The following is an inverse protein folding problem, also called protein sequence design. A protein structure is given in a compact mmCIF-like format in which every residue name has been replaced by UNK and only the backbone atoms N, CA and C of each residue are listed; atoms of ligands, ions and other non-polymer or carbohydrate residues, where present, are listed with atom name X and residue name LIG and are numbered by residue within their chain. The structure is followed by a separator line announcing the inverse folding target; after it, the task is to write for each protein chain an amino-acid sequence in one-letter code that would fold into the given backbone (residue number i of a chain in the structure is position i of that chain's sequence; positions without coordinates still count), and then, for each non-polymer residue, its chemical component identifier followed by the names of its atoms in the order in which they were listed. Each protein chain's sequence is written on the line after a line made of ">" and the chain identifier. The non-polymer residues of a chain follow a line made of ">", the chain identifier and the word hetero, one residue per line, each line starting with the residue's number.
data_IF_609026319407
#
_entry.id   IF_609026319407
#
_cell.length_a   1.000
_cell.length_b   1.000
_cell.length_c   1.000
_cell.angle_alpha   90.00
_cell.angle_beta   90.00
_cell.angle_gamma   90.00
#
_symmetry.space_group_name_H-M   'P 1'
#
loop_
_entity.id
_entity.type
_entity.pdbx_description
1 polymer ?
#
# COMPACT_ATOMS: atom_id res chain seq x y z
N UNK A 1 1.10 -35.50 -16.04
CA UNK A 1 0.08 -35.59 -14.52
C UNK A 1 -0.23 -33.67 -14.90
N UNK A 2 -1.84 -34.12 -15.16
CA UNK A 2 -2.59 -32.97 -15.05
C UNK A 2 -2.57 -32.18 -13.91
N UNK A 3 -2.16 -30.77 -13.76
CA UNK A 3 -2.19 -30.03 -11.63
C UNK A 3 -3.39 -29.73 -11.63
N UNK A 4 -3.97 -29.99 -11.39
CA UNK A 4 -5.92 -30.01 -10.58
C UNK A 4 -5.96 -28.68 -10.10
N UNK A 5 -6.91 -27.92 -11.13
CA UNK A 5 -6.68 -26.40 -10.24
C UNK A 5 -7.62 -26.39 -9.16
N UNK A 6 -7.85 -26.90 -8.46
CA UNK A 6 -8.59 -27.46 -7.14
C UNK A 6 -7.70 -27.42 -6.25
N UNK A 7 -6.59 -28.41 -6.59
CA UNK A 7 -5.54 -28.91 -5.44
C UNK A 7 -4.59 -27.74 -5.47
N UNK A 8 -4.47 -26.93 -6.66
CA UNK A 8 -3.75 -25.48 -6.93
C UNK A 8 -3.99 -24.42 -5.96
N UNK A 9 -5.50 -24.17 -6.00
CA UNK A 9 -5.66 -23.21 -5.71
C UNK A 9 -5.25 -23.47 -4.06
N UNK A 10 -5.81 -24.80 -3.62
CA UNK A 10 -6.20 -25.06 -2.09
C UNK A 10 -4.60 -25.15 -1.16
N UNK A 11 -3.43 -25.42 -1.72
CA UNK A 11 -1.89 -25.35 -2.15
C UNK A 11 -1.72 -23.58 -1.65
N UNK A 12 -2.14 -23.20 -2.70
CA UNK A 12 -2.20 -21.56 -2.26
C UNK A 12 -2.85 -21.09 -1.03
N UNK A 13 -4.40 -21.49 -0.87
CA UNK A 13 -4.45 -20.71 0.19
C UNK A 13 -3.99 -21.22 1.69
N UNK A 14 -3.15 -22.80 1.64
CA UNK A 14 -2.30 -23.31 2.80
C UNK A 14 -1.01 -21.95 2.83
N UNK A 15 -0.64 -22.37 1.84
CA UNK A 15 1.08 -21.69 1.60
C UNK A 15 0.63 -19.57 2.32
N UNK A 16 -0.27 -19.23 2.08
CA UNK A 16 -1.11 -17.99 2.15
C UNK A 16 -1.28 -17.85 4.00
N UNK A 17 -1.66 -19.12 4.23
CA UNK A 17 -1.79 -19.28 5.94
C UNK A 17 -1.08 -19.65 6.54
N UNK A 18 -0.18 -20.56 6.27
CA UNK A 18 1.42 -20.52 6.58
C UNK A 18 2.26 -19.22 6.78
N UNK A 19 1.99 -18.66 5.61
CA UNK A 19 3.21 -17.26 5.76
C UNK A 19 2.60 -16.37 6.67
N UNK A 20 1.06 -16.25 6.63
CA UNK A 20 0.90 -15.59 7.75
C UNK A 20 0.61 -15.94 9.10
N UNK A 21 1.50 -16.89 9.91
CA UNK A 21 0.78 -17.55 10.99
C UNK A 21 -0.11 -17.60 11.23
N UNK A 22 -1.20 -17.86 10.48
CA UNK A 22 -3.19 -18.52 10.50
C UNK A 22 -2.85 -20.28 10.92
N UNK A 23 -3.17 -20.28 12.49
CA UNK A 23 -3.35 -22.00 12.78
C UNK A 23 -4.94 -22.59 11.63
N UNK A 24 -4.71 -23.74 11.19
CA UNK A 24 -6.32 -24.21 10.83
C UNK A 24 -7.08 -23.80 11.41
N UNK A 25 -7.13 -23.73 13.07
CA UNK A 25 -8.59 -23.43 13.55
C UNK A 25 -8.91 -21.93 13.22
N UNK A 26 -7.82 -21.63 13.55
CA UNK A 26 -8.22 -19.61 13.60
C UNK A 26 -8.28 -19.36 11.56
N UNK A 27 -8.01 -20.20 10.63
CA UNK A 27 -8.66 -20.01 8.96
C UNK A 27 -9.97 -20.24 9.11
N UNK A 28 -10.15 -21.28 9.99
CA UNK A 28 -12.06 -22.16 9.79
C UNK A 28 -13.12 -21.52 10.70
N UNK A 29 -12.28 -20.63 11.66
CA UNK A 29 -13.23 -19.63 12.63
C UNK A 29 -13.52 -18.41 11.46
N UNK A 30 -12.41 -17.98 10.93
CA UNK A 30 -12.80 -16.62 10.08
C UNK A 30 -13.30 -17.18 8.79
N UNK A 31 -13.42 -17.79 8.26
CA UNK A 31 -14.26 -18.91 7.02
C UNK A 31 -15.42 -19.56 7.21
N UNK A 32 -16.02 -19.13 9.04
CA UNK A 32 -17.19 -19.70 9.11
C UNK A 32 -17.43 -21.41 8.55
N UNK A 33 -16.48 -21.79 9.06
CA UNK A 33 -16.29 -23.80 8.72
C UNK A 33 -16.02 -24.26 9.65
N UNK A 34 -15.92 -25.74 9.86
CA UNK A 34 -15.11 -26.40 11.09
C UNK A 34 -13.77 -26.74 10.24
N UNK A 35 -12.95 -26.69 11.28
CA UNK A 35 -11.53 -27.20 11.57
C UNK A 35 -10.92 -28.49 10.67
N UNK A 36 -11.73 -29.41 10.71
CA UNK A 36 -11.32 -30.58 9.91
C UNK A 36 -11.97 -30.43 8.56
N UNK A 37 -12.69 -29.41 8.00
CA UNK A 37 -12.99 -28.98 6.70
C UNK A 37 -11.27 -28.66 6.28
N UNK A 38 -11.18 -27.76 6.84
CA UNK A 38 -9.56 -26.87 6.46
C UNK A 38 -8.79 -28.27 6.88
N UNK A 39 -8.68 -29.25 7.21
CA UNK A 39 -7.98 -30.37 7.19
C UNK A 39 -7.98 -31.43 6.11
N UNK A 40 -9.25 -31.54 5.49
CA UNK A 40 -9.49 -32.21 4.48
C UNK A 40 -9.18 -31.83 3.29
N UNK A 41 -9.64 -30.55 2.98
CA UNK A 41 -8.85 -29.95 2.23
C UNK A 41 -7.53 -29.38 1.75
N UNK A 42 -6.54 -29.68 2.52
CA UNK A 42 -4.89 -29.28 2.76
C UNK A 42 -4.56 -30.44 2.49
N UNK A 43 -5.01 -31.67 2.87
CA UNK A 43 -4.83 -33.31 2.28
C UNK A 43 -5.18 -33.82 0.94
N UNK A 44 -6.25 -33.05 0.21
CA UNK A 44 -6.60 -33.30 -0.95
C UNK A 44 -7.45 -34.50 -0.48
N UNK A 45 -8.04 -34.52 0.34
CA UNK A 45 -9.33 -35.55 0.69
C UNK A 45 -10.45 -34.95 0.30
N UNK A 46 -10.96 -33.58 0.00
CA UNK A 46 -11.93 -33.04 -0.52
C UNK A 46 -11.74 -31.78 -1.22
N UNK A 47 -12.42 -31.56 -2.00
CA UNK A 47 -12.36 -30.53 -3.07
C UNK A 47 -13.19 -29.36 -2.42
N UNK A 48 -13.03 -27.87 -2.68
CA UNK A 48 -13.59 -27.03 -2.29
C UNK A 48 -14.84 -26.79 -3.38
N UNK A 49 -15.86 -26.61 -2.74
CA UNK A 49 -17.41 -25.94 -3.56
C UNK A 49 -16.91 -24.14 -3.68
N UNK A 50 -17.59 -23.72 -4.70
CA UNK A 50 -17.70 -22.32 -5.08
C UNK A 50 -17.63 -21.55 -3.73
N UNK A 51 -18.95 -21.43 -3.02
CA UNK A 51 -19.22 -20.91 -1.82
C UNK A 51 -17.96 -21.41 -1.04
N UNK A 52 -17.45 -22.54 -0.76
CA UNK A 52 -16.40 -22.09 0.39
C UNK A 52 -15.09 -22.24 -0.08
N UNK A 53 -14.52 -21.89 -1.44
CA UNK A 53 -13.57 -20.90 -1.84
C UNK A 53 -13.94 -19.72 -1.67
N UNK A 54 -14.87 -19.02 -1.91
CA UNK A 54 -15.36 -17.77 -1.53
C UNK A 54 -14.96 -17.44 0.09
N UNK A 55 -15.81 -18.42 0.73
CA UNK A 55 -15.53 -18.00 2.55
C UNK A 55 -13.72 -18.27 2.87
N UNK A 56 -13.44 -18.99 2.17
CA UNK A 56 -11.97 -19.24 2.58
C UNK A 56 -10.82 -17.65 2.13
N UNK A 57 -11.40 -17.74 0.79
CA UNK A 57 -10.94 -15.77 -0.11
C UNK A 57 -11.20 -14.72 0.64
N UNK A 58 -12.75 -14.66 1.38
CA UNK A 58 -12.96 -13.71 2.82
C UNK A 58 -12.19 -13.97 3.42
N UNK A 59 -12.01 -14.67 4.15
CA UNK A 59 -11.37 -15.31 5.56
C UNK A 59 -9.90 -14.49 5.36
N UNK A 60 -9.28 -14.58 3.97
CA UNK A 60 -8.25 -14.09 3.81
C UNK A 60 -7.85 -13.01 3.46
N UNK A 61 -8.97 -12.06 2.99
CA UNK A 61 -9.29 -10.93 2.69
C UNK A 61 -8.64 -10.76 1.27
N UNK A 62 -8.80 -11.34 -0.05
CA UNK A 62 -8.50 -11.85 -1.01
C UNK A 62 -9.83 -11.62 -1.72
N UNK A 63 -9.41 -11.27 -3.50
CA UNK A 63 -10.54 -11.53 -3.84
C UNK A 63 -10.85 -13.59 -4.38
N UNK A 64 -11.74 -13.93 -4.59
CA UNK A 64 -11.93 -14.91 -4.94
C UNK A 64 -11.17 -15.32 -6.62
N UNK A 65 -11.22 -14.07 -7.64
CA UNK A 65 -11.06 -14.32 -8.93
C UNK A 65 -9.41 -14.17 -9.00
N UNK A 66 -8.71 -13.61 -8.03
CA UNK A 66 -7.53 -13.39 -8.11
C UNK A 66 -6.78 -14.58 -7.67
N UNK A 67 -7.27 -15.52 -6.33
CA UNK A 67 -6.50 -16.51 -6.02
C UNK A 67 -6.81 -17.66 -7.03
N UNK A 68 -7.54 -17.96 -8.02
CA UNK A 68 -8.36 -18.52 -8.99
C UNK A 68 -7.28 -18.40 -10.35
N UNK A 69 -7.07 -16.91 -9.94
CA UNK A 69 -6.18 -16.53 -11.96
C UNK A 69 -4.72 -17.08 -11.11
N UNK A 70 -4.29 -16.80 -10.19
CA UNK A 70 -2.60 -17.42 -9.23
C UNK A 70 -2.81 -18.72 -9.54
N UNK A 71 -3.87 -19.78 -9.01
CA UNK A 71 -3.97 -21.21 -9.31
C UNK A 71 -3.94 -21.69 -10.36
N UNK A 72 -4.06 -20.90 -11.29
CA UNK A 72 -4.15 -21.50 -13.02
C UNK A 72 -2.67 -21.52 -13.25
N UNK A 73 -1.97 -19.90 -12.72
CA UNK A 73 -0.37 -19.65 -13.04
C UNK A 73 0.40 -20.83 -12.51
N UNK A 74 -0.01 -21.20 -11.24
CA UNK A 74 0.61 -22.58 -10.88
C UNK A 74 0.52 -24.09 -11.40
N UNK A 75 -0.22 -24.26 -12.03
CA UNK A 75 -0.89 -25.18 -12.88
C UNK A 75 -0.37 -25.03 -13.78
N UNK A 76 0.20 -23.92 -14.73
CA UNK A 76 0.78 -23.75 -15.61
C UNK A 76 2.57 -23.80 -15.70
N UNK A 77 2.91 -23.71 -14.07
CA UNK A 77 4.08 -23.86 -13.56
C UNK A 77 5.00 -22.02 -13.77
N UNK A 78 4.18 -21.17 -13.67
CA UNK A 78 4.49 -20.05 -14.03
C UNK A 78 5.03 -19.39 -12.55
N UNK A 79 4.22 -19.88 -11.85
CA UNK A 79 4.94 -19.88 -10.20
C UNK A 79 4.35 -20.62 -9.06
N UNK A 80 4.96 -20.22 -8.04
CA UNK A 80 4.68 -21.46 -6.49
C UNK A 80 3.56 -20.62 -5.95
N UNK A 81 2.83 -21.52 -5.00
CA UNK A 81 2.30 -21.18 -3.49
C UNK A 81 2.76 -20.32 -2.64
N UNK A 82 3.94 -20.78 -2.65
CA UNK A 82 4.89 -20.06 -1.71
C UNK A 82 5.17 -18.95 -1.72
N UNK A 83 5.78 -18.85 -3.56
CA UNK A 83 6.12 -17.41 -3.89
C UNK A 83 4.53 -16.57 -3.69
N UNK A 84 4.10 -16.73 -4.43
CA UNK A 84 2.57 -15.91 -4.23
C UNK A 84 2.22 -15.60 -3.11
N UNK A 85 2.32 -16.42 -1.84
CA UNK A 85 2.32 -16.63 -0.37
C UNK A 85 2.97 -15.22 0.03
N UNK A 86 4.18 -15.28 -0.47
CA UNK A 86 5.13 -14.31 0.20
C UNK A 86 4.58 -12.83 -0.79
N UNK A 87 4.43 -12.40 -1.84
CA UNK A 87 3.18 -11.61 -2.17
C UNK A 87 2.77 -11.17 -1.59
N UNK A 88 1.78 -12.13 -1.27
CA UNK A 88 0.09 -11.43 -0.33
C UNK A 88 0.67 -10.93 0.97
N UNK A 89 1.68 -11.67 1.75
CA UNK A 89 2.35 -11.45 3.17
C UNK A 89 2.72 -9.63 3.11
N UNK A 90 3.86 -10.02 2.06
CA UNK A 90 4.65 -8.69 2.13
C UNK A 90 3.64 -7.35 1.23
N UNK A 91 2.71 -7.74 0.43
CA UNK A 91 1.39 -6.38 -0.05
C UNK A 91 0.68 -6.03 1.09
N UNK A 92 0.30 -6.56 2.09
CA UNK A 92 -0.57 -6.27 3.24
C UNK A 92 0.30 -5.62 4.02
N UNK A 93 -0.35 -4.28 4.13
CA UNK A 93 -0.11 -3.49 5.69
C UNK A 93 -0.17 -3.40 6.80
N UNK A 94 0.50 -3.89 7.58
CA UNK A 94 0.65 -4.24 8.83
C UNK A 94 0.15 -3.77 9.81
N UNK A 95 -0.43 -3.82 11.24
CA UNK A 95 -0.51 -2.89 12.10
C UNK A 95 0.45 -2.53 12.82
N UNK A 96 1.68 -3.18 12.91
CA UNK A 96 2.76 -3.26 13.31
C UNK A 96 3.63 -2.06 12.76
N UNK A 97 3.83 -1.57 11.53
CA UNK A 97 3.77 -0.66 11.42
C UNK A 97 3.43 1.01 11.39
N UNK A 98 1.98 0.59 12.61
CA UNK A 98 1.45 1.77 12.62
C UNK A 98 2.26 2.88 13.98
N UNK A 99 2.68 4.04 13.83
CA UNK A 99 2.44 4.63 14.86
C UNK A 99 2.11 6.07 15.52
N UNK A 100 2.02 6.52 16.51
CA UNK A 100 1.19 7.78 16.88
C UNK A 100 -0.34 7.59 15.85
N UNK A 101 -0.95 6.70 16.54
CA UNK A 101 -2.21 6.14 16.12
C UNK A 101 -3.27 7.70 16.47
N UNK A 102 -3.04 8.54 17.67
CA UNK A 102 -3.86 9.37 18.36
C UNK A 102 -2.96 10.37 17.25
N UNK A 103 -2.19 10.82 17.30
CA UNK A 103 -1.91 11.71 16.49
C UNK A 103 -2.61 12.12 15.08
N UNK A 104 -2.83 10.71 14.66
CA UNK A 104 -3.80 10.38 13.26
C UNK A 104 -4.91 10.61 13.42
N UNK A 105 -5.47 10.12 14.50
CA UNK A 105 -6.69 10.47 14.91
C UNK A 105 -7.10 11.59 15.16
N UNK A 106 -6.35 12.52 15.66
CA UNK A 106 -6.79 13.89 16.07
C UNK A 106 -6.58 15.22 15.09
N UNK A 107 -5.30 14.50 14.17
CA UNK A 107 -5.20 15.73 12.65
C UNK A 107 -6.32 15.24 12.02
N UNK A 108 -6.47 14.19 11.71
CA UNK A 108 -6.95 13.98 10.41
C UNK A 108 -8.68 13.11 10.39
N UNK A 109 -9.07 12.91 11.73
CA UNK A 109 -10.00 11.97 11.86
C UNK A 109 -9.70 10.50 11.71
N UNK A 110 -8.89 10.03 11.07
CA UNK A 110 -8.37 8.64 10.20
C UNK A 110 -8.01 7.77 11.86
N UNK A 111 -8.99 6.45 11.55
CA UNK A 111 -8.28 5.45 12.17
C UNK A 111 -7.36 4.37 11.54
N UNK A 112 -6.51 4.03 12.53
CA UNK A 112 -5.44 3.47 11.66
C UNK A 112 -5.77 2.28 10.21
N UNK A 113 -6.77 1.58 11.08
CA UNK A 113 -7.51 -0.04 9.77
C UNK A 113 -7.84 1.25 8.48
N UNK A 114 -8.37 2.47 8.48
CA UNK A 114 -8.85 3.33 7.67
C UNK A 114 -7.15 3.75 6.27
N UNK A 115 -6.62 3.88 7.15
CA UNK A 115 -5.05 4.22 6.60
C UNK A 115 -4.22 3.12 6.03
N UNK A 116 -4.46 2.05 6.77
CA UNK A 116 -3.65 0.69 6.25
C UNK A 116 -4.87 -0.12 5.15
N UNK A 117 -6.32 0.46 5.11
CA UNK A 117 -6.76 -0.10 4.21
C UNK A 117 -6.71 1.08 2.37
N UNK A 118 -6.42 2.52 3.15
CA UNK A 118 -6.12 2.85 1.73
C UNK A 118 -4.96 2.49 1.28
N UNK A 119 -4.00 2.34 2.26
CA UNK A 119 -2.69 1.81 1.76
C UNK A 119 -2.49 0.18 0.58
N UNK A 120 -3.58 -0.32 1.46
CA UNK A 120 -4.02 -1.65 0.96
C UNK A 120 -4.61 -1.57 -0.74
N UNK A 121 -5.51 -0.75 -0.32
CA UNK A 121 -6.24 -0.06 -1.96
C UNK A 121 -5.48 0.36 -2.80
N UNK A 122 -4.46 1.27 -2.66
CA UNK A 122 -3.54 1.36 -4.03
C UNK A 122 -2.79 0.43 -4.04
N UNK A 123 -2.09 -0.17 -3.51
CA UNK A 123 -1.59 -1.81 -3.68
C UNK A 123 -2.57 -2.58 -4.52
N UNK A 124 -3.06 -2.65 -4.32
CA UNK A 124 -4.48 -4.06 -5.20
C UNK A 124 -4.35 -3.06 -6.54
N UNK A 125 -4.80 -1.48 -6.73
CA UNK A 125 -4.93 -1.02 -7.84
C UNK A 125 -3.89 -0.89 -8.78
N UNK A 126 -2.55 -0.84 -8.44
CA UNK A 126 -1.13 -1.22 -9.11
C UNK A 126 -0.84 -2.42 -9.53
N UNK A 127 -1.21 -3.38 -8.65
CA UNK A 127 -0.85 -4.64 -8.77
C UNK A 127 -1.73 -5.19 -9.64
N UNK A 128 -2.98 -4.73 -9.73
CA UNK A 128 -4.10 -5.06 -11.11
C UNK A 128 -3.72 -4.35 -12.27
N UNK A 129 -3.38 -3.12 -12.60
CA UNK A 129 -2.79 -2.59 -13.19
C UNK A 129 -1.23 -3.32 -13.90
N UNK A 130 -0.43 -3.60 -13.25
CA UNK A 130 0.56 -4.32 -13.46
C UNK A 130 0.36 -6.10 -14.17
N UNK A 131 -0.60 -6.25 -13.75
CA UNK A 131 -0.92 -8.05 -14.39
C UNK A 131 -1.03 -7.50 -15.70
N UNK A 132 -2.50 -6.65 -15.89
CA UNK A 132 -2.92 -6.55 -17.33
C UNK A 132 -2.23 -6.04 -17.94
N UNK A 133 -0.86 -5.37 -17.98
CA UNK A 133 0.14 -4.42 -18.74
C UNK A 133 1.04 -6.52 -18.83
N UNK A 134 1.22 -6.94 -18.34
CA UNK A 134 1.80 -8.24 -18.31
C UNK A 134 1.41 -8.95 -19.13
N UNK A 135 0.05 -9.42 -18.82
CA UNK A 135 -1.07 -10.18 -19.57
C UNK A 135 -0.79 -9.98 -21.62
N UNK A 136 -0.52 -8.38 -21.89
CA UNK A 136 -0.43 -8.39 -22.78
C UNK A 136 0.80 -8.02 -23.40
N UNK A 137 1.42 -8.33 -22.40
CA UNK A 137 3.15 -8.72 -23.25
C UNK A 137 3.92 -7.14 -22.61
N UNK A 138 3.04 -6.34 -21.92
CA UNK A 138 3.43 -5.03 -21.79
C UNK A 138 4.67 -5.41 -20.12
N UNK A 139 5.09 -3.59 -20.23
CA UNK A 139 6.42 -3.86 -19.10
C UNK A 139 5.29 -3.20 -17.44
N UNK A 140 5.89 -3.30 -16.64
CA UNK A 140 5.27 -2.28 -15.59
C UNK A 140 4.90 -1.34 -15.61
N UNK A 141 3.83 -0.64 -15.21
CA UNK A 141 3.54 0.78 -14.94
C UNK A 141 4.51 1.69 -14.79
N UNK A 142 5.67 1.74 -13.70
CA UNK A 142 6.67 2.50 -13.35
C UNK A 142 7.83 2.11 -14.10
N UNK A 143 7.69 1.36 -15.64
CA UNK A 143 8.55 2.16 -16.55
C UNK A 143 7.94 2.66 -18.03
N UNK A 144 6.24 2.35 -17.57
CA UNK A 144 5.92 3.06 -18.98
C UNK A 144 5.30 4.77 -18.16
N UNK A 145 5.99 5.54 -17.38
CA UNK A 145 5.60 6.35 -16.66
C UNK A 145 7.04 7.24 -16.25
N UNK A 146 6.66 8.71 -16.33
CA UNK A 146 7.73 9.21 -15.55
C UNK A 146 7.21 9.65 -14.16
N UNK A 147 9.10 9.61 -13.34
CA UNK A 147 8.34 9.04 -11.84
C UNK A 147 7.82 10.30 -10.74
N UNK A 148 7.57 10.99 -11.72
CA UNK A 148 7.06 12.57 -11.34
C UNK A 148 5.09 11.84 -11.49
N UNK A 149 4.96 11.58 -12.41
CA UNK A 149 3.98 11.06 -12.87
C UNK A 149 3.72 9.90 -12.10
N UNK A 150 4.12 8.71 -11.82
CA UNK A 150 3.89 7.97 -11.08
C UNK A 150 3.58 8.32 -9.74
N UNK A 151 4.29 9.35 -8.92
CA UNK A 151 3.92 9.69 -7.82
C UNK A 151 2.57 10.17 -7.83
N UNK A 152 2.28 11.06 -8.65
CA UNK A 152 0.90 11.59 -9.13
C UNK A 152 0.08 10.23 -9.10
N UNK A 153 0.39 9.34 -9.51
CA UNK A 153 -1.07 8.03 -9.76
C UNK A 153 -0.98 7.34 -8.54
N UNK A 154 -0.12 7.55 -7.88
CA UNK A 154 0.37 6.67 -6.44
C UNK A 154 -0.54 7.82 -5.50
N UNK A 155 -0.55 8.96 -5.76
CA UNK A 155 -1.52 9.96 -4.87
C UNK A 155 -2.74 10.04 -4.91
N UNK A 156 -2.97 9.82 -6.12
CA UNK A 156 -4.41 9.28 -6.65
C UNK A 156 -5.29 8.27 -6.61
N UNK A 157 -4.17 7.01 -6.41
CA UNK A 157 -4.78 6.04 -5.74
C UNK A 157 -4.95 5.89 -4.10
N UNK A 158 -3.97 6.64 -3.55
CA UNK A 158 -4.16 6.93 -2.20
C UNK A 158 -5.31 7.80 -1.95
N UNK A 159 -5.79 8.84 -2.47
CA UNK A 159 -6.80 9.88 -2.14
C UNK A 159 -8.02 9.09 -2.06
N UNK A 160 -8.29 7.83 -3.40
CA UNK A 160 -9.55 7.06 -3.50
C UNK A 160 -9.54 6.01 -2.64
N UNK A 161 -8.38 5.29 -2.04
CA UNK A 161 -8.36 4.45 -0.83
C UNK A 161 -9.20 5.56 0.30
N UNK A 162 -8.17 6.48 0.73
CA UNK A 162 -8.98 7.18 2.11
C UNK A 162 -10.31 7.62 2.12
N UNK A 163 -10.62 8.02 0.42
CA UNK A 163 -12.05 8.14 0.44
C UNK A 163 -12.71 6.37 0.68
N UNK A 164 -12.71 5.79 0.08
CA UNK A 164 -13.42 4.22 0.22
C UNK A 164 -13.21 3.60 1.78
N UNK A 165 -12.14 3.92 2.33
CA UNK A 165 -12.02 3.20 3.29
C UNK A 165 -12.19 3.86 4.68
N UNK A 166 -12.27 5.12 4.62
CA UNK A 166 -12.65 6.05 5.84
C UNK A 166 -13.94 5.89 6.48
N UNK A 167 -15.59 5.03 6.12
CA UNK A 167 -16.52 5.07 6.62
C UNK A 167 -17.00 6.04 6.52
N UNK A 168 -16.55 7.10 4.92
CA UNK A 168 -17.77 8.15 4.95
C UNK A 168 -17.50 9.43 5.49
N UNK A 169 -16.19 9.53 5.98
CA UNK A 169 -15.68 10.68 6.57
C UNK A 169 -15.01 11.56 5.65
N UNK A 170 -14.34 11.19 4.24
CA UNK A 170 -13.78 11.64 3.44
C UNK A 170 -14.41 11.13 2.36
N UNK A 171 -14.38 12.31 1.13
CA UNK A 171 -14.76 12.51 -0.30
C UNK A 171 -13.62 12.57 -1.48
N UNK A 172 -13.26 12.53 -2.07
CA UNK A 172 -12.08 13.50 -3.29
C UNK A 172 -13.04 14.32 -3.28
N UNK A 173 -12.01 15.41 -3.24
CA UNK A 173 -12.49 16.79 -3.87
C UNK A 173 -12.47 16.67 -5.88
N UNK A 174 -13.22 17.75 -6.16
CA UNK A 174 -12.67 17.77 -8.12
C UNK A 174 -11.39 18.05 -8.29
N UNK A 175 -10.53 17.20 -9.64
CA UNK A 175 -9.28 17.56 -10.10
C UNK A 175 -8.65 18.71 -9.98
N UNK A 176 -7.82 19.34 -9.52
CA UNK A 176 -7.06 20.49 -9.25
C UNK A 176 -6.95 21.24 -8.10
N UNK A 177 -8.61 20.76 -7.44
CA UNK A 177 -8.82 21.69 -6.36
C UNK A 177 -8.20 21.30 -5.52
N UNK A 178 -7.93 22.61 -4.38
CA UNK A 178 -7.27 22.16 -2.89
C UNK A 178 -8.55 22.35 -1.87
N UNK A 179 -8.64 21.42 -0.98
CA UNK A 179 -7.49 20.35 -0.41
C UNK A 179 -8.15 19.03 -1.31
N UNK A 180 -7.26 18.15 -1.47
CA UNK A 180 -7.35 16.90 -1.57
C UNK A 180 -8.70 16.21 -1.86
N UNK A 181 -8.85 16.04 -0.46
CA UNK A 181 -9.88 15.57 0.43
C UNK A 181 -10.20 16.53 0.81
N UNK A 182 -11.99 16.18 1.15
CA UNK A 182 -12.99 16.83 1.67
C UNK A 182 -13.67 16.29 3.11
N UNK A 183 -13.66 16.87 3.97
CA UNK A 183 -14.36 16.19 5.26
C UNK A 183 -16.13 16.32 5.00
N UNK A 184 -16.59 14.90 5.00
CA UNK A 184 -18.03 14.85 5.06
C UNK A 184 -19.27 14.80 6.83
N UNK A 185 -17.85 14.54 7.58
CA UNK A 185 -18.21 15.04 9.04
C UNK A 185 -17.07 14.54 10.24
N UNK A 186 -17.36 15.27 11.05
CA UNK A 186 -16.50 15.62 12.34
C UNK A 186 -16.10 14.11 12.46
N UNK A 187 -14.50 13.65 13.61
CA UNK A 187 -13.83 14.75 13.35
C UNK A 187 -12.83 14.87 12.26
N UNK A 188 -13.19 14.73 10.72
CA UNK A 188 -12.63 14.85 9.61
C UNK A 188 -12.10 16.38 9.25
N UNK A 189 -11.16 16.65 8.62
CA UNK A 189 -10.83 18.43 8.25
C UNK A 189 -10.48 17.95 6.98
N UNK A 190 -10.27 19.54 6.24
CA UNK A 190 -9.86 19.30 5.11
C UNK A 190 -8.56 18.69 5.00
N UNK A 191 -7.60 18.11 4.25
CA UNK A 191 -6.58 17.12 4.09
C UNK A 191 -5.79 17.06 2.92
N UNK A 192 -4.40 17.67 2.42
CA UNK A 192 -4.06 17.87 1.57
C UNK A 192 -2.88 16.83 1.54
N UNK A 193 -2.72 15.66 0.50
CA UNK A 193 -1.82 14.75 0.45
C UNK A 193 -0.57 15.24 -0.68
N UNK A 194 0.33 14.78 -0.07
CA UNK A 194 1.81 14.81 -0.64
C UNK A 194 2.53 13.72 -0.89
N UNK A 195 3.31 13.23 -2.22
CA UNK A 195 3.71 11.89 -2.36
C UNK A 195 5.08 12.48 -2.49
N UNK A 196 6.29 11.68 -2.25
CA UNK A 196 7.59 11.61 -2.30
C UNK A 196 8.30 10.22 -2.93
N UNK A 197 9.27 10.17 -3.30
CA UNK A 197 10.07 8.41 -3.53
C UNK A 197 10.97 9.22 -3.16
N UNK A 198 11.18 8.04 -2.18
CA UNK A 198 12.50 7.89 -1.79
C UNK A 198 12.98 9.08 -0.69
N UNK A 199 13.99 9.10 -0.45
CA UNK A 199 14.42 10.47 0.65
C UNK A 199 14.09 11.75 0.38
N UNK A 200 13.61 12.00 -1.02
CA UNK A 200 13.18 13.40 -1.47
C UNK A 200 12.04 13.66 -0.55
N UNK A 201 11.73 14.91 -0.22
CA UNK A 201 10.90 16.13 0.54
C UNK A 201 9.42 16.23 0.12
N UNK A 202 8.32 16.03 0.54
CA UNK A 202 7.51 16.09 -0.27
C UNK A 202 7.37 17.73 -1.29
N UNK A 203 6.73 17.60 -1.82
CA UNK A 203 6.41 19.43 -2.66
C UNK A 203 5.12 19.57 -3.75
N UNK A 204 5.17 20.60 -3.77
CA UNK A 204 3.86 20.85 -4.74
C UNK A 204 3.81 22.57 -5.30
N UNK A 205 3.20 22.64 -6.09
CA UNK A 205 3.37 24.38 -6.57
C UNK A 205 3.35 25.38 -6.32
N UNK A 206 2.12 25.26 -5.12
CA UNK A 206 2.58 26.70 -4.02
C UNK A 206 2.31 26.25 -2.59
N UNK A 207 2.65 27.17 -2.23
CA UNK A 207 2.38 27.18 -0.19
C UNK A 207 1.17 27.33 -0.29
N UNK A 208 0.42 26.18 0.70
CA UNK A 208 -0.90 26.59 1.32
C UNK A 208 -1.12 26.10 2.24
N UNK A 209 -1.76 26.59 3.61
CA UNK A 209 -1.78 26.51 5.03
C UNK A 209 -2.56 25.33 4.84
N UNK A 210 -2.92 23.84 5.99
CA UNK A 210 -3.79 22.64 5.63
C UNK A 210 -3.48 21.92 7.19
N UNK A 211 -4.23 21.03 6.85
CA UNK A 211 -3.69 19.74 7.24
C UNK A 211 -3.05 19.00 6.02
N UNK A 212 -1.89 18.42 6.34
CA UNK A 212 -0.98 17.71 5.33
C UNK A 212 -0.88 16.40 5.75
N UNK A 213 -1.38 14.86 4.79
CA UNK A 213 -1.14 13.62 4.90
C UNK A 213 0.82 13.11 4.13
N UNK A 214 1.31 12.85 4.41
CA UNK A 214 2.35 12.86 3.69
C UNK A 214 2.66 11.56 3.11
N UNK A 215 2.97 11.31 2.06
CA UNK A 215 3.80 9.63 1.82
C UNK A 215 4.83 9.37 1.00
N UNK A 216 5.68 8.85 1.46
CA UNK A 216 6.89 8.43 0.95
C UNK A 216 6.92 6.35 0.45
N UNK A 217 7.23 6.35 -0.46
CA UNK A 217 7.41 5.23 -1.64
C UNK A 217 9.09 5.05 -2.17
N UNK A 218 9.32 3.79 -1.93
CA UNK A 218 10.52 3.44 -2.87
C UNK A 218 9.79 2.32 -3.68
N UNK A 219 10.68 2.00 -5.36
CA UNK A 219 10.66 1.09 -6.17
C UNK A 219 11.40 0.00 -5.88
N UNK A 220 10.71 -1.34 -5.24
CA UNK A 220 11.17 -2.42 -4.73
C UNK A 220 11.19 -3.53 -6.07
N UNK A 221 11.43 -4.85 -5.90
CA UNK A 221 10.20 -5.64 -6.42
C UNK A 221 9.16 -6.35 -5.93
N UNK A 222 8.92 -7.59 -6.68
CA UNK A 222 7.50 -7.40 -6.12
C UNK A 222 7.58 -8.43 -4.96
N UNK A 223 8.60 -8.96 -4.68
CA UNK A 223 8.41 -9.76 -3.00
C UNK A 223 8.85 -8.58 -2.01
N UNK A 224 8.88 -7.14 -2.64
CA UNK A 224 9.61 -6.60 -1.68
C UNK A 224 10.81 -6.09 -1.23
N UNK A 225 11.71 -6.64 -2.24
CA UNK A 225 13.01 -6.47 -1.94
C UNK A 225 13.40 -5.16 -2.71
N UNK A 226 13.89 -4.28 -1.55
CA UNK A 226 14.48 -2.87 -1.93
C UNK A 226 16.09 -2.93 -1.82
N UNK A 227 17.12 -2.39 -3.11
CA UNK A 227 17.73 -2.36 -3.26
C UNK A 227 18.11 -0.01 -3.38
N UNK A 228 18.77 0.21 -2.38
CA UNK A 228 19.37 1.46 -2.61
C UNK A 228 19.74 2.25 -3.45
N UNK A 229 19.56 3.07 -4.37
CA UNK A 229 20.28 3.74 -5.37
C UNK A 229 19.35 3.88 -6.65
N UNK A 230 19.77 5.11 -7.23
CA UNK A 230 18.97 5.57 -8.33
C UNK A 230 19.02 4.41 -9.99
N UNK A 231 20.15 3.67 -9.44
CA UNK A 231 19.93 2.77 -10.94
C UNK A 231 19.94 1.02 -10.59
N UNK A 232 19.37 0.92 -9.01
CA UNK A 232 18.67 -0.11 -8.67
C UNK A 232 16.96 -0.83 -8.01
N UNK A 233 16.56 0.61 -8.99
CA UNK A 233 14.89 0.55 -8.63
C UNK A 233 14.25 -0.55 -9.11
N UNK A 234 13.72 -1.06 -8.57
CA UNK A 234 13.00 -2.06 -8.98
C UNK A 234 11.21 -0.94 -9.59
N UNK A 235 10.60 -2.36 -10.04
CA UNK A 235 9.04 -1.46 -10.72
C UNK A 235 7.71 -1.60 -9.99
N UNK A 236 7.99 -2.32 -8.58
CA UNK A 236 6.89 -2.52 -8.04
C UNK A 236 6.96 -1.47 -6.52
N UNK A 237 5.85 -0.44 -6.08
CA UNK A 237 5.65 0.72 -5.25
C UNK A 237 5.29 0.08 -3.90
N UNK A 238 6.03 0.72 -2.90
CA UNK A 238 6.67 -0.08 -1.72
C UNK A 238 6.33 1.12 -0.50
N UNK A 239 4.97 1.31 0.14
CA UNK A 239 4.60 2.82 0.99
C UNK A 239 5.75 2.45 2.16
N UNK A 240 6.55 3.33 2.49
CA UNK A 240 7.51 2.87 3.48
C UNK A 240 7.67 4.12 4.89
N UNK A 241 6.88 5.52 4.71
CA UNK A 241 6.66 6.19 5.67
C UNK A 241 5.10 7.13 5.13
N UNK A 242 4.62 6.94 6.42
CA UNK A 242 3.39 8.45 6.33
C UNK A 242 3.85 9.03 7.60
N UNK A 243 3.16 10.60 7.16
CA UNK A 243 3.51 11.39 8.35
C UNK A 243 2.16 12.81 8.28
N UNK A 244 1.84 13.12 8.85
CA UNK A 244 0.85 13.94 9.32
C UNK A 244 1.37 15.65 10.38
N UNK A 245 0.53 16.17 9.27
CA UNK A 245 1.02 17.27 10.25
C UNK A 245 -0.20 18.88 9.88
N UNK A 246 0.26 19.83 10.81
CA UNK A 246 -0.69 21.09 10.34
C UNK A 246 0.63 22.33 9.67
N UNK A 247 0.67 22.62 8.43
CA UNK A 247 1.95 23.14 8.04
C UNK A 247 1.20 24.40 7.26
N UNK A 248 2.01 25.89 7.78
CA UNK A 248 1.42 26.79 7.26
C UNK A 248 2.23 27.84 6.03
N UNK A 249 1.59 28.44 5.25
CA UNK A 249 2.05 28.65 4.38
C UNK A 249 4.15 29.31 4.05
N UNK A 250 4.50 29.63 5.33
CA UNK A 250 6.17 30.19 5.90
C UNK A 250 6.90 28.52 5.90
N UNK A 251 6.24 27.44 6.04
CA UNK A 251 6.49 26.34 6.25
C UNK A 251 7.60 25.70 5.24
N UNK A 252 6.96 26.57 3.76
CA UNK A 252 7.64 25.95 2.79
C UNK A 252 9.03 26.93 2.28
N UNK A 253 9.92 26.08 1.62
CA UNK A 253 11.38 26.88 0.36
C UNK A 253 10.60 27.10 -0.51
N UNK A 254 10.38 28.25 -1.40
CA UNK A 254 10.07 28.19 -2.57
C UNK A 254 11.42 28.73 -3.44
N UNK A 255 11.10 27.51 -4.81
CA UNK A 255 12.18 27.69 -5.63
C UNK A 255 11.71 28.51 -6.33
N UNK A 256 12.79 29.96 -7.10
CA UNK A 256 12.29 30.56 -8.13
C UNK A 256 13.38 30.46 -9.24
N UNK A 257 13.68 29.82 -9.96
CA UNK A 257 14.15 29.24 -10.92
C UNK A 257 13.77 29.93 -12.43
N UNK A 258 14.67 31.17 -12.43
CA UNK A 258 14.23 32.01 -13.89
C UNK A 258 14.31 31.18 -14.72
N UNK A 259 13.30 31.00 -15.53
CA UNK A 259 12.86 30.29 -17.21
C UNK A 259 12.49 28.99 -16.33
N UNK A 260 12.13 28.48 -15.49
CA UNK A 260 11.28 27.10 -15.57
C UNK A 260 10.06 27.49 -14.84
N UNK A 261 8.99 26.72 -16.21
CA UNK A 261 7.43 27.02 -15.87
C UNK A 261 6.92 26.96 -14.77
N UNK A 262 7.35 26.50 -13.94
CA UNK A 262 6.80 25.88 -12.19
C UNK A 262 7.30 26.39 -11.25
N UNK A 263 6.60 26.99 -10.26
CA UNK A 263 7.67 27.70 -8.86
C UNK A 263 6.67 26.21 -8.18
N UNK A 264 8.09 25.82 -7.35
CA UNK A 264 7.59 24.73 -6.67
C UNK A 264 8.10 25.15 -5.42
N UNK A 265 7.06 24.75 -4.21
CA UNK A 265 7.22 24.66 -3.10
C UNK A 265 7.30 23.64 -2.13
N UNK A 266 8.66 23.44 -1.37
CA UNK A 266 9.09 22.24 -0.94
C UNK A 266 8.89 22.50 0.80
N UNK A 267 8.20 21.38 1.66
CA UNK A 267 8.43 21.67 3.17
C UNK A 267 9.73 21.86 3.64
N UNK A 268 10.25 23.09 4.54
CA UNK A 268 11.09 23.03 5.07
C UNK A 268 11.93 21.62 6.25
N UNK A 269 13.01 21.27 5.91
CA UNK A 269 13.21 20.03 6.77
C UNK A 269 12.71 20.04 8.05
N UNK A 270 12.88 20.97 8.79
CA UNK A 270 12.39 20.96 10.02
C UNK A 270 11.44 20.64 10.13
N UNK A 271 10.64 21.47 9.87
CA UNK A 271 8.72 21.06 9.67
C UNK A 271 8.30 19.77 9.41
N UNK A 272 9.31 19.34 8.56
CA UNK A 272 8.44 17.77 8.03
C UNK A 272 9.41 16.81 8.91
N UNK A 273 10.31 17.52 10.01
CA UNK A 273 10.77 16.32 10.98
C UNK A 273 9.86 15.91 12.20
N UNK A 274 8.96 17.30 12.29
CA UNK A 274 8.33 17.29 13.58
C UNK A 274 6.95 16.74 13.26
N UNK A 275 6.97 16.80 11.50
CA UNK A 275 5.01 16.11 11.24
C UNK A 275 5.18 14.51 12.22
N UNK A 276 3.96 14.27 12.53
CA UNK A 276 4.31 12.78 13.34
C UNK A 276 4.44 12.59 12.05
N UNK A 277 5.16 10.89 12.82
CA UNK A 277 5.07 9.80 11.82
C UNK A 277 3.73 8.54 12.22
N UNK A 278 3.26 8.51 11.40
CA UNK A 278 1.85 7.36 11.76
C UNK A 278 1.82 6.02 11.05
N UNK A 279 2.84 6.11 9.95
CA UNK A 279 3.30 4.78 9.63
C UNK A 279 5.13 4.93 9.09
N UNK A 280 5.51 3.54 9.39
CA UNK A 280 6.84 3.19 9.05
C UNK A 280 6.80 2.21 9.00
N UNK A 281 7.58 1.68 7.49
CA UNK A 281 7.91 0.07 7.64
C UNK A 281 9.46 0.26 7.06
N UNK A 282 9.88 -0.63 8.27
CA UNK A 282 11.73 0.03 8.56
C UNK A 282 12.34 -0.94 6.92
N UNK A 283 11.57 -2.15 6.77
CA UNK A 283 12.00 -3.08 5.03
C UNK A 283 12.54 -1.94 4.34
N UNK A 284 11.89 -0.86 4.42
CA UNK A 284 11.96 -0.12 3.02
C UNK A 284 12.45 0.93 3.13
N UNK A 285 13.54 1.07 4.23
CA UNK A 285 13.77 2.65 4.76
C UNK A 285 14.80 2.76 3.49
N UNK A 286 14.84 4.01 2.97
CA UNK A 286 16.05 4.52 1.77
C UNK A 286 17.14 4.85 2.18
N UNK A 287 17.32 5.35 3.41
CA UNK A 287 18.31 5.98 4.36
C UNK A 287 19.57 4.72 5.03
N UNK A 288 20.81 4.82 4.73
CA UNK A 288 21.85 4.13 4.99
C UNK A 288 21.97 4.26 6.72
N UNK A 289 21.90 3.06 7.15
CA UNK A 289 22.22 3.30 8.68
C UNK A 289 23.35 3.96 9.50
N UNK A 290 24.48 4.55 8.29
CA UNK A 290 25.60 5.36 8.61
C UNK A 290 25.15 6.79 8.81
N UNK A 291 24.54 7.12 8.06
CA UNK A 291 23.90 8.57 8.01
C UNK A 291 23.24 8.88 8.91
N UNK A 292 22.08 8.20 9.22
CA UNK A 292 21.02 8.70 10.11
C UNK A 292 21.39 8.52 12.22
N UNK A 293 22.33 8.81 12.21
CA UNK A 293 22.66 8.77 13.28
C UNK A 293 20.87 8.77 14.10
N UNK A 294 20.13 7.35 13.62
CA UNK A 294 18.98 7.21 13.30
C UNK A 294 18.10 8.32 12.61
N UNK A 295 16.87 8.04 11.63
CA UNK A 295 15.88 8.35 10.99
C UNK A 295 15.16 9.72 12.12
N UNK A 296 15.54 10.80 11.63
CA UNK A 296 14.62 11.45 12.43
C UNK A 296 13.18 11.66 12.07
N UNK A 297 12.26 11.15 13.07
CA UNK A 297 11.06 11.08 12.90
C UNK A 297 10.47 9.60 13.23
N UNK A 298 11.64 8.78 13.80
CA UNK A 298 11.54 7.81 14.06
C UNK A 298 11.32 7.79 15.53
N UNK A 299 12.12 8.93 16.43
CA UNK A 299 12.08 9.22 17.75
C UNK A 299 10.81 9.53 18.45
#
# INVERSE_FOLDING_TARGET
>A
MERDLAQAFINLIKSIRETRGLTKEHLADLAGVHRTTIGLLEKGERYPTLQLSNQLAGALQLPLSELVKEAESIVKGITTPEELALIHNNRTPKIEHIRNANKLLNLTGLEPKMLLGAIESCYNTLDSIDEQLAGKGGVPLAHLVELANLSSMVGNMIGGGIAECSDGLYIRNRPHAYPDLLPQKAPAVDLELKMALETNKPKGHLPKAGTYITFRYVLGDKFGNFNRGKDNRGDTVWIWEVKVGQITEDDFSCSNTEGDSGKTAVIKTDIFNEMALVYYNEDHLPYTKRKVGGYVGYN
#
